data_IF_116297788591
#
_entry.id   IF_116297788591
#
_cell.length_a   1.000
_cell.length_b   1.000
_cell.length_c   1.000
_cell.angle_alpha   90.00
_cell.angle_beta   90.00
_cell.angle_gamma   90.00
#
_symmetry.space_group_name_H-M   'P 1'
#
loop_
_entity.id
_entity.type
_entity.pdbx_description
1 polymer ?
#
# COMPACT_ATOMS: atom_id res chain seq x y z
N UNK A 1 -41.38 28.03 -29.11
CA UNK A 1 -40.69 26.84 -28.65
C UNK A 1 -39.11 27.51 -27.73
N UNK A 2 -39.29 27.72 -26.39
CA UNK A 2 -38.66 28.28 -25.87
C UNK A 2 -37.46 27.38 -25.90
N UNK A 3 -36.07 27.87 -26.50
CA UNK A 3 -34.56 27.30 -26.37
C UNK A 3 -34.17 27.39 -24.85
N UNK A 4 -34.59 26.12 -23.81
CA UNK A 4 -33.83 26.11 -22.74
C UNK A 4 -32.12 26.06 -23.09
N UNK A 5 -31.01 27.20 -22.80
CA UNK A 5 -30.15 26.84 -22.87
C UNK A 5 -29.74 26.50 -21.41
N UNK A 6 -29.16 25.19 -21.23
CA UNK A 6 -28.83 24.72 -20.41
C UNK A 6 -27.04 25.06 -20.58
N UNK A 7 -27.01 26.45 -20.10
CA UNK A 7 -25.78 26.39 -19.46
C UNK A 7 -25.24 25.30 -18.48
N UNK A 8 -24.18 24.46 -19.22
CA UNK A 8 -23.35 23.87 -18.46
C UNK A 8 -22.50 24.43 -17.81
N UNK A 9 -22.55 25.22 -16.49
CA UNK A 9 -21.52 26.30 -16.11
C UNK A 9 -20.06 25.06 -16.00
N UNK A 10 -19.50 25.38 -16.92
CA UNK A 10 -18.54 24.97 -16.95
C UNK A 10 -17.61 25.32 -15.35
N UNK A 11 -16.96 24.82 -14.44
CA UNK A 11 -16.57 25.36 -13.40
C UNK A 11 -15.02 25.71 -14.28
N UNK A 12 -14.44 26.63 -13.27
CA UNK A 12 -12.93 26.80 -13.76
C UNK A 12 -11.86 25.76 -13.69
N UNK A 13 -10.59 25.78 -14.61
CA UNK A 13 -9.90 24.76 -14.46
C UNK A 13 -9.09 25.39 -13.46
N UNK A 14 -8.64 24.57 -12.21
CA UNK A 14 -7.54 24.98 -11.69
C UNK A 14 -5.67 24.18 -12.28
N UNK A 15 -4.98 24.96 -11.60
CA UNK A 15 -4.13 24.75 -12.95
C UNK A 15 -3.08 23.40 -12.24
N UNK A 16 -2.62 22.99 -12.84
CA UNK A 16 -2.12 21.52 -12.75
C UNK A 16 -0.99 20.91 -11.43
N UNK A 17 -0.29 22.29 -10.95
CA UNK A 17 -0.12 21.97 -9.39
C UNK A 17 -1.19 22.14 -8.70
N UNK A 18 -1.80 22.42 -8.49
CA UNK A 18 -2.92 22.83 -7.57
C UNK A 18 -3.52 21.92 -7.20
N UNK A 19 -3.85 21.40 -8.23
CA UNK A 19 -5.10 19.56 -8.45
C UNK A 19 -4.31 18.62 -8.18
N UNK A 20 -3.03 18.66 -8.10
CA UNK A 20 -1.85 17.31 -7.63
C UNK A 20 -1.45 17.69 -6.46
N UNK A 21 -1.73 18.41 -6.40
CA UNK A 21 -1.80 18.69 -4.33
C UNK A 21 -3.21 18.52 -3.99
N UNK A 22 -3.96 19.33 -4.13
CA UNK A 22 -5.46 18.67 -4.35
C UNK A 22 -5.91 17.36 -4.17
N UNK A 23 -5.51 16.71 -5.10
CA UNK A 23 -5.37 15.31 -5.29
C UNK A 23 -4.87 14.61 -4.43
N UNK A 24 -3.56 14.61 -3.92
CA UNK A 24 -2.45 14.12 -2.75
C UNK A 24 -3.37 14.46 -1.12
N UNK A 25 -3.97 14.98 -1.23
CA UNK A 25 -4.69 15.99 0.04
C UNK A 25 -5.72 15.23 -0.08
N UNK A 26 -6.74 15.07 -0.88
CA UNK A 26 -7.78 14.23 -0.97
C UNK A 26 -7.48 12.87 -0.85
N UNK A 27 -6.40 11.99 -1.08
CA UNK A 27 -6.57 10.58 -1.14
C UNK A 27 -5.62 10.51 0.38
N UNK A 28 -5.46 10.71 0.98
CA UNK A 28 -5.22 10.94 2.49
C UNK A 28 -6.34 11.35 3.28
N UNK A 29 -6.80 12.57 2.92
CA UNK A 29 -8.13 13.13 3.97
C UNK A 29 -9.03 11.96 4.12
N UNK A 30 -8.77 10.19 3.18
CA UNK A 30 -9.91 9.24 3.30
C UNK A 30 -9.49 8.71 4.58
N UNK A 31 -7.42 8.61 5.06
CA UNK A 31 -7.00 7.64 6.11
C UNK A 31 -7.31 9.20 7.43
N UNK A 32 -7.38 10.32 7.30
CA UNK A 32 -7.21 11.10 8.48
C UNK A 32 -6.28 11.70 9.02
N UNK A 33 -5.59 11.68 7.82
CA UNK A 33 -4.12 12.02 7.30
C UNK A 33 -3.36 13.24 6.77
N UNK A 34 -3.39 14.21 7.48
CA UNK A 34 -2.74 15.86 6.92
C UNK A 34 -1.54 15.27 6.77
N UNK A 35 -1.47 16.26 5.71
CA UNK A 35 0.40 16.02 5.14
C UNK A 35 1.29 17.02 5.36
N UNK A 36 2.60 16.78 5.71
CA UNK A 36 3.43 17.68 5.02
C UNK A 36 4.06 18.31 3.97
N UNK A 37 4.60 19.33 3.43
CA UNK A 37 5.13 19.57 2.13
C UNK A 37 5.76 18.62 1.59
N UNK A 38 7.13 18.32 2.02
CA UNK A 38 7.36 17.02 1.56
C UNK A 38 6.66 15.73 1.21
N UNK A 39 5.69 15.18 2.27
CA UNK A 39 4.51 14.19 1.76
C UNK A 39 3.87 14.49 0.14
N UNK A 40 3.31 16.09 0.45
CA UNK A 40 2.40 16.37 -0.67
C UNK A 40 3.33 16.52 -2.12
N UNK A 41 4.47 16.57 -1.83
CA UNK A 41 5.74 16.94 -2.82
C UNK A 41 5.86 15.21 -3.41
N UNK A 42 5.96 14.49 -2.41
CA UNK A 42 6.25 13.30 -2.52
C UNK A 42 4.71 12.43 -3.16
N UNK A 43 3.78 12.71 -3.03
CA UNK A 43 2.46 11.95 -3.48
C UNK A 43 2.26 13.03 -4.76
N UNK A 44 2.42 14.16 -5.09
CA UNK A 44 2.18 15.10 -6.12
C UNK A 44 2.23 14.22 -7.62
N UNK A 45 1.15 14.16 -8.48
CA UNK A 45 0.99 13.44 -9.51
C UNK A 45 1.55 14.08 -10.66
N UNK A 46 1.93 15.24 -10.69
CA UNK A 46 3.23 15.54 -11.95
C UNK A 46 4.42 15.77 -11.25
N UNK A 47 6.03 16.09 -11.88
CA UNK A 47 7.08 16.45 -11.68
C UNK A 47 6.87 18.03 -10.53
N UNK A 48 7.37 17.99 -9.39
CA UNK A 48 7.40 19.34 -8.74
C UNK A 48 9.21 19.44 -8.91
N UNK A 49 10.03 20.54 -9.08
CA UNK A 49 11.24 20.27 -9.04
C UNK A 49 11.69 21.08 -7.86
N UNK A 50 11.20 21.94 -7.37
CA UNK A 50 11.40 23.55 -6.31
C UNK A 50 10.32 23.30 -5.83
N UNK A 51 10.98 23.72 -4.42
CA UNK A 51 9.77 23.36 -3.28
C UNK A 51 8.99 24.88 -3.08
N UNK A 52 9.34 25.72 -3.36
CA UNK A 52 8.86 27.01 -3.74
C UNK A 52 7.38 27.35 -4.22
N UNK A 53 7.25 25.90 -5.39
CA UNK A 53 6.44 26.29 -6.44
C UNK A 53 5.11 25.51 -5.57
N UNK A 54 5.20 24.56 -4.65
CA UNK A 54 4.19 23.71 -4.06
C UNK A 54 3.82 24.58 -2.82
N UNK A 55 4.64 25.28 -2.04
CA UNK A 55 4.94 26.19 -1.19
C UNK A 55 3.70 27.63 -1.94
N UNK A 56 3.84 28.24 -3.08
CA UNK A 56 3.42 28.93 -3.28
C UNK A 56 1.41 28.81 -3.65
N UNK A 57 1.39 27.38 -4.73
CA UNK A 57 0.18 26.61 -5.05
C UNK A 57 -0.26 26.47 -3.58
N UNK A 58 -0.11 25.92 -2.39
CA UNK A 58 -0.97 26.06 -0.94
C UNK A 58 -0.98 27.14 -0.74
N UNK A 59 -0.48 28.41 -0.65
CA UNK A 59 -0.61 29.34 -0.05
C UNK A 59 -1.72 30.30 -0.95
N UNK A 60 -1.54 30.16 -2.26
CA UNK A 60 -2.84 30.36 -2.77
C UNK A 60 -4.45 29.76 -2.84
N UNK A 61 -4.09 28.09 -2.26
CA UNK A 61 -4.89 27.32 -1.70
C UNK A 61 -5.76 27.50 -0.50
N UNK A 62 -4.99 28.19 0.08
CA UNK A 62 -5.51 28.80 1.66
C UNK A 62 -6.16 29.56 1.79
N UNK A 63 -5.76 30.76 0.94
CA UNK A 63 -6.31 32.33 0.92
C UNK A 63 -7.23 32.29 0.41
N UNK A 64 -7.39 30.93 -0.58
CA UNK A 64 -8.97 30.50 -1.36
C UNK A 64 -9.82 30.19 -0.20
N UNK A 65 -9.37 29.18 0.74
CA UNK A 65 -10.25 28.56 1.50
C UNK A 65 -10.16 27.12 1.79
N UNK A 66 -9.73 26.98 0.50
CA UNK A 66 -9.28 25.65 -0.06
C UNK A 66 -8.66 24.45 0.90
N UNK A 67 -7.73 24.68 1.35
CA UNK A 67 -7.30 23.61 2.69
C UNK A 67 -6.68 24.57 3.94
N UNK A 68 -6.17 24.16 4.81
CA UNK A 68 -6.01 24.35 5.89
C UNK A 68 -4.52 24.19 6.51
N UNK A 69 -4.04 25.04 6.77
CA UNK A 69 -2.69 24.74 7.69
C UNK A 69 -2.84 24.91 9.35
N UNK A 70 -2.04 23.89 10.05
CA UNK A 70 -1.61 23.42 10.82
C UNK A 70 -0.39 22.97 11.40
N UNK A 71 0.93 24.02 11.56
CA UNK A 71 1.77 24.49 11.81
C UNK A 71 2.71 24.00 10.27
N UNK A 72 3.20 22.87 10.34
CA UNK A 72 3.81 21.97 9.40
C UNK A 72 3.09 20.77 8.49
N UNK A 73 1.34 20.75 8.89
CA UNK A 73 0.60 20.22 8.12
C UNK A 73 -0.47 21.10 7.59
N UNK A 74 -0.95 19.86 6.14
CA UNK A 74 -1.86 20.64 5.49
C UNK A 74 -3.16 19.49 5.39
N UNK A 75 -4.40 19.96 5.36
CA UNK A 75 -5.84 19.39 5.45
C UNK A 75 -6.48 19.93 4.70
N UNK A 76 -7.82 19.32 4.27
CA UNK A 76 -8.72 19.61 3.49
C UNK A 76 -10.10 20.22 4.57
N UNK A 77 -9.85 19.72 5.84
CA UNK A 77 -10.71 20.00 6.89
C UNK A 77 -10.01 20.51 8.18
N UNK A 78 -10.86 21.80 8.91
CA UNK A 78 -9.90 22.62 9.44
C UNK A 78 -10.24 21.83 11.15
N UNK A 79 -10.46 20.14 10.91
CA UNK A 79 -10.58 19.77 12.37
C UNK A 79 -8.77 19.41 12.55
N UNK A 80 -8.66 20.16 13.50
CA UNK A 80 -7.31 19.66 14.76
C UNK A 80 -7.62 18.07 14.75
N UNK A 81 -8.33 17.71 15.81
CA UNK A 81 -8.00 15.88 15.78
C UNK A 81 -7.65 15.04 15.09
N UNK A 82 -7.68 15.65 13.23
CA UNK A 82 -6.65 15.05 12.24
C UNK A 82 -4.95 15.12 12.75
N UNK A 83 -4.51 16.06 13.66
CA UNK A 83 -3.48 16.52 13.53
C UNK A 83 -3.10 15.63 14.89
N UNK A 84 -3.71 15.98 15.99
CA UNK A 84 -3.44 14.71 17.30
C UNK A 84 -3.47 13.50 16.98
N UNK A 85 -4.28 13.04 16.31
CA UNK A 85 -4.58 11.70 15.73
C UNK A 85 -3.27 10.88 14.89
N UNK A 86 -2.85 12.07 13.90
CA UNK A 86 -2.00 11.89 12.71
C UNK A 86 0.00 11.70 13.77
N UNK A 87 0.30 13.05 14.38
CA UNK A 87 1.20 12.86 15.13
C UNK A 87 1.04 11.70 16.18
N UNK A 88 0.31 11.62 17.64
CA UNK A 88 0.22 10.05 18.23
C UNK A 88 0.42 8.63 17.32
N UNK A 89 -0.09 8.62 16.16
CA UNK A 89 -0.21 7.71 15.42
C UNK A 89 1.63 7.36 15.04
N UNK A 90 2.30 8.80 14.50
CA UNK A 90 3.28 8.77 13.92
C UNK A 90 4.95 8.27 15.34
N UNK A 91 4.32 8.65 16.40
CA UNK A 91 5.05 8.48 17.98
C UNK A 91 4.63 7.17 17.87
N UNK A 92 3.34 6.55 18.12
CA UNK A 92 3.46 4.87 18.18
C UNK A 92 4.40 3.99 16.73
N UNK A 93 4.25 4.32 15.48
CA UNK A 93 4.84 3.90 14.83
C UNK A 93 6.29 4.23 15.30
N UNK A 94 7.11 4.82 15.06
CA UNK A 94 8.47 5.08 15.41
C UNK A 94 8.68 4.14 16.68
N UNK A 95 7.46 3.86 17.92
CA UNK A 95 8.17 3.07 18.91
C UNK A 95 7.98 1.40 18.10
N UNK A 96 7.41 0.99 17.80
CA UNK A 96 7.03 -0.17 17.46
C UNK A 96 7.46 -0.60 15.71
N UNK A 97 8.32 0.08 15.55
CA UNK A 97 9.60 -0.18 14.27
C UNK A 97 10.35 -1.04 14.51
N UNK A 98 10.96 -1.30 15.63
CA UNK A 98 12.29 -2.68 16.14
C UNK A 98 11.28 -3.54 15.86
N UNK A 99 10.22 -3.59 16.92
CA UNK A 99 9.23 -5.25 16.60
C UNK A 99 8.91 -5.50 15.07
N UNK A 100 9.00 -4.61 14.57
CA UNK A 100 8.23 -5.15 13.11
C UNK A 100 9.39 -5.62 12.33
N UNK A 101 10.63 -5.02 12.49
CA UNK A 101 11.97 -5.50 11.77
C UNK A 101 12.36 -6.53 12.14
N UNK A 102 11.86 -6.83 13.74
CA UNK A 102 12.11 -8.70 14.36
C UNK A 102 11.35 -9.42 13.88
N UNK A 103 10.14 -9.24 13.27
CA UNK A 103 9.13 -9.63 12.60
C UNK A 103 9.23 -10.11 11.17
N UNK A 104 10.07 -9.26 10.71
CA UNK A 104 10.40 -9.54 9.26
C UNK A 104 11.42 -10.69 9.65
N UNK A 105 12.71 -10.02 10.32
CA UNK A 105 13.47 -10.94 10.11
C UNK A 105 13.59 -12.27 10.44
N UNK A 106 12.29 -13.03 11.11
CA UNK A 106 11.88 -14.18 11.81
C UNK A 106 11.08 -14.75 10.35
N UNK A 107 10.14 -14.09 9.74
CA UNK A 107 9.72 -14.35 9.11
C UNK A 107 10.58 -15.01 7.48
N UNK A 108 11.99 -14.15 6.98
CA UNK A 108 12.88 -14.52 6.37
C UNK A 108 13.47 -15.81 6.43
N UNK A 109 13.45 -16.41 7.76
CA UNK A 109 14.12 -17.76 7.98
C UNK A 109 12.97 -18.70 7.93
N UNK A 110 12.12 -18.57 7.03
CA UNK A 110 10.81 -19.37 6.56
C UNK A 110 11.67 -20.20 5.35
N UNK A 111 11.35 -21.07 4.64
CA UNK A 111 12.28 -21.94 3.56
C UNK A 111 11.74 -21.51 2.89
N UNK A 112 12.02 -20.97 1.38
CA UNK A 112 11.61 -20.09 0.47
C UNK A 112 11.01 -18.13 -0.20
N UNK A 113 11.31 -18.05 1.61
CA UNK A 113 11.35 -17.01 1.42
C UNK A 113 12.44 -16.50 0.89
N UNK A 114 12.36 -15.33 0.02
CA UNK A 114 13.51 -14.58 -0.74
C UNK A 114 13.35 -13.11 -0.32
N UNK A 115 12.23 -12.65 0.33
CA UNK A 115 12.21 -11.02 0.59
C UNK A 115 11.06 -10.61 1.00
N UNK A 116 10.90 -9.89 1.99
CA UNK A 116 10.00 -9.53 3.14
C UNK A 116 10.00 -8.04 3.38
N UNK A 117 8.41 -7.21 2.98
CA UNK A 117 8.67 -5.96 2.97
C UNK A 117 7.40 -5.53 3.92
N UNK A 118 7.52 -4.78 4.67
CA UNK A 118 6.33 -4.17 5.44
C UNK A 118 5.27 -3.34 4.50
N UNK A 119 3.98 -3.30 4.83
CA UNK A 119 3.44 -2.51 3.80
C UNK A 119 2.11 -2.12 4.64
N UNK A 120 1.20 -1.41 4.31
CA UNK A 120 -0.35 -1.14 5.31
C UNK A 120 0.56 0.15 5.64
N UNK A 121 -0.28 0.40 6.94
CA UNK A 121 -0.20 1.21 8.06
C UNK A 121 0.84 1.86 8.31
N UNK A 122 0.88 0.96 8.58
CA UNK A 122 2.77 1.10 9.20
C UNK A 122 3.96 1.78 8.25
N UNK A 123 4.19 1.43 6.89
CA UNK A 123 4.87 1.22 6.22
C UNK A 123 4.43 3.25 5.72
N UNK A 124 3.64 3.56 6.02
CA UNK A 124 3.15 5.05 5.63
C UNK A 124 3.34 5.48 6.81
N UNK A 125 4.44 5.26 7.86
CA UNK A 125 4.85 5.76 9.39
C UNK A 125 3.45 6.44 10.11
N UNK A 126 2.31 5.41 10.40
CA UNK A 126 1.49 5.12 10.89
C UNK A 126 0.77 3.92 11.72
N UNK A 127 0.23 4.34 12.97
CA UNK A 127 0.22 2.55 13.75
C UNK A 127 -0.87 3.60 14.96
N UNK A 128 -2.00 2.76 15.30
CA UNK A 128 -2.99 2.97 16.54
C UNK A 128 -2.95 1.75 16.98
N UNK A 129 -4.52 1.48 17.88
CA UNK A 129 -4.60 0.56 18.96
C UNK A 129 -5.02 -0.70 17.72
N UNK A 130 -5.38 -0.66 17.20
CA UNK A 130 -6.50 -1.12 16.10
C UNK A 130 -5.60 -1.98 14.43
N UNK A 131 -4.26 -0.95 14.43
CA UNK A 131 -3.60 -1.49 13.52
C UNK A 131 -2.78 -2.41 13.33
N UNK A 132 -2.17 -3.23 12.54
CA UNK A 132 -0.97 -4.52 12.54
C UNK A 132 -0.27 -4.45 11.63
N UNK A 133 0.92 -5.24 11.90
CA UNK A 133 1.98 -5.15 10.88
C UNK A 133 1.51 -6.49 9.30
N UNK A 134 1.31 -5.34 8.67
CA UNK A 134 1.15 -5.99 6.86
C UNK A 134 2.72 -6.41 6.37
N UNK A 135 3.06 -7.64 5.93
CA UNK A 135 3.93 -8.17 5.59
C UNK A 135 3.24 -8.18 3.58
N UNK A 136 4.00 -7.92 2.90
CA UNK A 136 4.49 -8.13 1.46
C UNK A 136 5.59 -9.45 1.31
N UNK A 137 5.26 -10.43 0.69
CA UNK A 137 6.40 -11.64 0.99
C UNK A 137 6.58 -12.04 -0.52
N UNK A 138 7.78 -12.00 -1.29
CA UNK A 138 7.92 -12.50 -2.36
C UNK A 138 8.96 -13.98 -1.90
N UNK A 139 8.88 -14.82 -2.54
CA UNK A 139 8.94 -16.43 -2.43
C UNK A 139 9.78 -16.81 -3.82
N UNK A 140 10.83 -17.87 -3.76
CA UNK A 140 10.87 -18.55 -4.74
C UNK A 140 10.10 -18.64 -5.39
N UNK A 141 10.17 -19.32 -6.62
CA UNK A 141 8.71 -19.81 -7.65
C UNK A 141 8.22 -21.64 -7.69
N UNK A 142 7.16 -21.47 -7.75
CA UNK A 142 6.26 -22.96 -7.08
C UNK A 142 6.35 -23.13 -5.43
N UNK A 143 6.56 -22.64 -4.98
CA UNK A 143 6.66 -22.54 -3.45
C UNK A 143 5.99 -21.58 -2.66
N UNK A 144 4.91 -20.84 -3.07
CA UNK A 144 4.74 -19.43 -2.32
C UNK A 144 3.38 -20.01 -1.79
N UNK A 145 2.48 -21.17 -2.31
CA UNK A 145 1.63 -21.66 -1.26
C UNK A 145 2.18 -22.78 -0.36
N UNK A 146 3.38 -23.48 -0.32
CA UNK A 146 3.99 -23.84 0.95
C UNK A 146 4.15 -23.08 1.91
N UNK A 147 5.16 -22.11 1.62
CA UNK A 147 5.81 -20.95 2.39
C UNK A 147 4.84 -20.45 3.34
N UNK A 148 3.36 -19.71 2.47
CA UNK A 148 2.44 -19.48 3.22
C UNK A 148 1.82 -20.28 4.14
N UNK A 149 1.19 -21.58 4.08
CA UNK A 149 0.93 -22.65 4.28
C UNK A 149 1.74 -22.28 5.73
N UNK A 150 2.71 -22.87 5.63
CA UNK A 150 3.83 -22.92 6.88
C UNK A 150 3.73 -21.73 7.84
N UNK A 151 4.05 -20.10 7.19
CA UNK A 151 4.01 -19.19 8.20
C UNK A 151 2.30 -19.07 8.96
N UNK A 152 0.85 -19.53 8.04
CA UNK A 152 -0.16 -19.77 8.39
C UNK A 152 -0.76 -20.53 9.79
N UNK A 153 0.03 -21.70 9.86
CA UNK A 153 0.51 -22.73 9.90
C UNK A 153 1.07 -22.13 12.14
N UNK A 154 1.94 -20.95 11.39
CA UNK A 154 3.16 -20.94 12.60
C UNK A 154 2.09 -19.62 13.68
N UNK A 155 1.51 -18.65 12.81
CA UNK A 155 0.10 -17.59 13.51
C UNK A 155 -0.63 -18.82 13.99
N UNK A 156 -1.10 -19.23 13.54
CA UNK A 156 -2.34 -20.36 14.13
C UNK A 156 -1.58 -20.95 15.49
N UNK A 157 -0.50 -21.29 15.61
CA UNK A 157 -0.35 -22.46 16.76
C UNK A 157 0.76 -21.49 17.79
N UNK A 158 1.62 -20.82 17.17
CA UNK A 158 2.08 -19.80 18.17
C UNK A 158 2.39 -18.70 18.02
N UNK A 159 1.15 -17.62 18.04
CA UNK A 159 0.24 -16.19 17.87
C UNK A 159 -1.58 -16.48 18.20
N UNK A 160 -1.26 -17.90 18.32
CA UNK A 160 -2.70 -17.62 18.92
C UNK A 160 -3.92 -17.24 17.62
N UNK A 161 -3.32 -17.15 16.49
CA UNK A 161 -3.78 -16.82 15.33
C UNK A 161 -4.48 -15.20 15.30
N UNK A 162 -3.39 -14.48 15.99
CA UNK A 162 -3.40 -12.82 16.36
C UNK A 162 -2.72 -12.36 15.32
N UNK A 163 -3.20 -11.05 14.59
CA UNK A 163 -2.65 -10.80 13.41
C UNK A 163 -2.30 -9.39 14.07
N UNK A 164 -2.13 -8.93 14.83
CA UNK A 164 -1.34 -7.50 15.44
C UNK A 164 -0.33 -7.33 15.22
N UNK A 165 0.84 -8.46 15.07
CA UNK A 165 2.09 -8.32 14.82
C UNK A 165 2.70 -9.24 13.67
N UNK A 166 1.65 -9.79 12.84
CA UNK A 166 1.86 -11.13 12.07
C UNK A 166 0.57 -10.94 11.14
N UNK A 167 0.47 -10.07 10.34
CA UNK A 167 -0.47 -10.26 8.86
C UNK A 167 0.38 -10.26 8.06
N UNK A 168 -0.16 -11.45 7.29
CA UNK A 168 0.76 -12.05 5.97
C UNK A 168 -0.30 -11.78 4.75
N UNK A 169 -0.53 -10.61 4.46
CA UNK A 169 -1.33 -10.68 3.44
C UNK A 169 -0.93 -10.36 2.00
N UNK A 170 0.16 -10.54 1.31
CA UNK A 170 0.23 -10.60 -0.27
C UNK A 170 1.48 -11.02 -0.17
N UNK A 171 0.90 -12.25 -1.22
CA UNK A 171 2.57 -13.03 -1.10
C UNK A 171 2.72 -13.00 -3.01
N UNK A 172 3.78 -12.56 -3.33
CA UNK A 172 4.13 -13.05 -4.75
C UNK A 172 5.06 -13.90 -4.84
N UNK A 173 5.71 -14.16 -6.27
CA UNK A 173 7.20 -15.42 -6.34
C UNK A 173 7.50 -14.14 -7.44
N UNK A 174 9.38 -14.51 -7.50
CA UNK A 174 10.00 -14.16 -9.00
C UNK A 174 9.46 -14.39 -10.03
N UNK A 175 8.48 -15.20 -10.94
CA UNK A 175 8.17 -15.17 -11.74
C UNK A 175 7.06 -14.54 -12.22
N UNK A 176 6.31 -13.59 -11.30
CA UNK A 176 5.34 -12.57 -11.41
C UNK A 176 5.43 -11.35 -10.59
N UNK A 177 6.14 -10.50 -10.63
CA UNK A 177 6.93 -9.45 -9.99
C UNK A 177 5.87 -8.01 -10.16
N UNK A 178 5.46 -8.07 -11.38
CA UNK A 178 4.71 -7.05 -11.71
C UNK A 178 3.22 -7.26 -11.23
N UNK A 179 2.63 -5.81 -10.31
CA UNK A 179 1.54 -5.96 -9.72
C UNK A 179 0.33 -6.04 -11.15
N UNK A 180 -0.69 -6.23 -11.57
CA UNK A 180 -1.34 -6.03 -12.63
C UNK A 180 -2.63 -5.19 -12.18
N UNK A 181 -2.96 -4.56 -11.16
CA UNK A 181 -3.80 -3.94 -10.41
C UNK A 181 -2.90 -2.55 -10.35
N UNK A 182 -3.33 -1.89 -11.89
CA UNK A 182 -2.45 -0.35 -11.91
C UNK A 182 -3.31 0.35 -11.94
N UNK A 183 -3.60 1.34 -10.34
CA UNK A 183 -4.32 2.28 -10.01
C UNK A 183 -3.55 3.10 -9.37
N UNK A 184 -4.57 3.98 -8.69
CA UNK A 184 -3.76 5.26 -7.54
C UNK A 184 -3.36 4.37 -6.04
N UNK A 185 -4.70 3.44 -5.68
CA UNK A 185 -4.30 2.74 -4.48
C UNK A 185 -3.57 1.47 -4.35
N UNK A 186 -3.23 0.72 -5.43
CA UNK A 186 -1.60 -0.18 -5.74
C UNK A 186 -0.65 0.46 -6.01
N UNK A 187 -0.49 1.45 -6.43
CA UNK A 187 1.01 2.66 -6.76
C UNK A 187 0.97 3.16 -5.41
N UNK A 188 0.45 3.88 -4.23
CA UNK A 188 0.59 3.97 -3.24
C UNK A 188 1.51 2.84 -2.68
N UNK A 189 0.79 1.68 -1.96
CA UNK A 189 0.90 0.64 -1.49
C UNK A 189 2.50 -0.19 -2.36
N UNK A 190 2.89 0.25 -3.36
CA UNK A 190 3.95 -0.04 -3.79
C UNK A 190 5.42 0.57 -3.15
N UNK A 191 4.77 2.18 -3.93
CA UNK A 191 5.98 3.20 -3.68
C UNK A 191 5.92 3.50 -2.11
N UNK A 192 5.45 2.91 -0.99
CA UNK A 192 5.31 3.12 0.47
C UNK A 192 5.70 1.75 1.26
N UNK A 193 6.17 0.67 0.34
CA UNK A 193 6.69 -0.43 0.64
C UNK A 193 8.15 0.11 1.38
N UNK A 194 8.35 -1.05 2.33
CA UNK A 194 9.91 -0.66 3.52
C UNK A 194 9.90 -2.16 3.39
N UNK A 195 11.29 -2.44 2.51
CA UNK A 195 12.08 -3.63 2.42
C UNK A 195 13.21 -4.35 2.89
N UNK A 196 12.80 -5.01 3.76
CA UNK A 196 13.28 -5.63 5.40
C UNK A 196 14.53 -6.52 4.95
N UNK A 197 14.53 -7.24 4.05
CA UNK A 197 14.97 -8.58 3.12
C UNK A 197 15.39 -8.24 1.90
N UNK A 198 16.40 -9.24 1.03
CA UNK A 198 16.50 -9.35 0.07
C UNK A 198 15.90 -8.35 -1.15
N UNK A 199 16.97 -7.59 -0.89
CA UNK A 199 16.88 -6.22 -1.24
C UNK A 199 17.55 -5.79 -2.99
N UNK A 200 17.76 -6.98 -3.83
CA UNK A 200 17.96 -6.92 -5.00
C UNK A 200 16.73 -7.47 -5.72
N UNK A 201 15.91 -8.66 -4.70
CA UNK A 201 14.73 -8.93 -5.49
C UNK A 201 13.47 -7.97 -4.89
N UNK A 202 13.43 -6.62 -4.46
CA UNK A 202 13.25 -5.53 -4.18
C UNK A 202 13.16 -4.84 -5.29
N UNK A 203 14.55 -4.26 -5.60
CA UNK A 203 14.70 -3.53 -6.72
C UNK A 203 13.81 -4.07 -7.91
N UNK A 204 13.82 -5.27 -7.75
CA UNK A 204 13.63 -6.23 -9.26
C UNK A 204 11.94 -5.92 -9.31
N UNK A 205 11.33 -6.54 -8.30
CA UNK A 205 10.15 -5.81 -7.92
C UNK A 205 9.45 -4.41 -8.28
N UNK A 206 10.72 -3.40 -7.70
CA UNK A 206 10.30 -2.05 -7.79
C UNK A 206 10.66 -1.67 -9.48
N UNK A 207 11.60 -2.13 -9.79
CA UNK A 207 11.69 -1.72 -11.75
C UNK A 207 10.60 -2.55 -12.89
N UNK A 208 10.43 -3.84 -12.38
CA UNK A 208 8.48 -4.69 -12.77
C UNK A 208 7.80 -3.95 -12.57
N UNK A 209 7.89 -3.06 -11.34
CA UNK A 209 6.36 -2.08 -11.47
C UNK A 209 6.83 -0.65 -11.28
N UNK A 210 7.52 -0.10 -12.69
CA UNK A 210 8.14 1.40 -13.24
C UNK A 210 7.14 1.94 -13.75
N UNK A 211 5.56 1.45 -14.00
CA UNK A 211 4.48 1.99 -14.07
C UNK A 211 4.26 3.16 -12.72
N UNK A 212 4.16 2.86 -11.49
CA UNK A 212 4.12 3.41 -10.42
C UNK A 212 4.39 4.75 -11.05
N UNK A 213 5.39 5.27 -11.65
CA UNK A 213 5.96 6.35 -11.84
C UNK A 213 5.00 7.32 -12.61
N UNK A 214 4.23 7.19 -13.49
CA UNK A 214 3.01 7.39 -13.91
C UNK A 214 1.86 8.48 -13.06
N UNK A 215 1.94 7.90 -11.82
CA UNK A 215 1.11 8.21 -10.18
C UNK A 215 1.75 8.99 -9.40
N UNK A 216 3.21 8.99 -9.49
CA UNK A 216 4.09 9.66 -8.68
C UNK A 216 5.09 10.08 -9.28
N UNK A 217 5.65 10.69 -10.09
CA UNK A 217 6.87 11.15 -10.60
C UNK A 217 8.11 11.40 -9.75
N UNK A 218 7.45 12.28 -8.49
CA UNK A 218 8.29 12.44 -7.76
C UNK A 218 9.06 11.55 -6.02
N UNK A 219 8.04 10.48 -6.57
CA UNK A 219 8.87 9.31 -6.03
C UNK A 219 10.16 9.28 -6.00
N UNK A 220 11.04 9.48 -5.15
CA UNK A 220 12.43 8.92 -5.25
C UNK A 220 12.26 7.92 -4.17
N UNK A 221 13.20 6.58 -5.10
CA UNK A 221 12.81 5.33 -3.91
C UNK A 221 14.21 5.97 -3.22
N UNK A 222 13.74 5.71 -1.95
CA UNK A 222 14.51 5.92 -0.52
C UNK A 222 15.65 4.80 -0.70
N UNK A 223 16.78 5.10 -0.80
CA UNK A 223 17.95 4.39 -0.74
C UNK A 223 17.74 3.76 0.65
N UNK A 224 17.19 2.51 0.72
CA UNK A 224 16.80 2.23 2.36
C UNK A 224 18.20 1.33 2.84
N UNK A 225 18.10 1.39 4.36
CA UNK A 225 19.72 1.32 4.69
C UNK A 225 19.58 0.03 4.49
N UNK A 226 20.78 -0.31 3.49
CA UNK A 226 21.21 -1.82 3.40
C UNK A 226 21.40 -2.61 4.58
N UNK A 227 19.94 -3.78 4.30
CA UNK A 227 20.07 -4.98 5.37
C UNK A 227 20.85 -5.05 5.28
N UNK A 228 21.45 -5.77 6.50
CA UNK A 228 22.50 -6.23 6.94
C UNK A 228 22.92 -7.76 6.33
N UNK A 229 24.01 -8.07 5.31
CA UNK A 229 23.77 -9.76 5.18
C UNK A 229 23.55 -10.26 5.83
N UNK A 230 22.30 -10.94 5.71
CA UNK A 230 21.52 -12.19 6.79
C UNK A 230 22.63 -13.03 6.91
N UNK A 231 23.00 -13.61 8.07
CA UNK A 231 23.87 -15.34 8.02
C UNK A 231 23.26 -16.01 7.42
N UNK A 232 23.40 -16.83 6.68
CA UNK A 232 22.75 -17.89 6.22
C UNK A 232 22.17 -19.15 7.68
N UNK A 233 20.71 -19.41 7.44
CA UNK A 233 19.99 -20.15 8.16
C UNK A 233 20.19 -21.41 7.72
N UNK A 234 21.04 -22.18 8.65
CA UNK A 234 21.35 -23.90 8.42
C UNK A 234 19.93 -24.49 7.92
N UNK A 235 19.07 -24.22 9.20
CA UNK A 235 17.57 -24.52 8.76
C UNK A 235 16.53 -24.61 7.61
N UNK A 236 16.74 -23.13 7.31
CA UNK A 236 16.29 -22.85 6.29
C UNK A 236 16.84 -23.51 5.05
N UNK A 237 18.33 -23.50 5.03
CA UNK A 237 18.96 -24.07 3.98
C UNK A 237 18.45 -25.72 3.78
N UNK A 238 18.59 -26.24 4.77
CA UNK A 238 18.42 -28.20 4.79
C UNK A 238 16.51 -28.18 4.59
N UNK A 239 15.91 -26.95 4.72
CA UNK A 239 14.30 -27.68 4.45
C UNK A 239 13.76 -27.24 3.12
N UNK A 240 15.07 -26.42 2.62
CA UNK A 240 14.65 -25.94 1.03
C UNK A 240 15.08 -27.28 0.19
N UNK A 241 16.46 -27.79 0.64
CA UNK A 241 17.06 -28.77 0.04
C UNK A 241 16.41 -30.23 -0.16
N UNK A 242 15.78 -30.42 1.15
CA UNK A 242 14.70 -31.36 1.61
C UNK A 242 13.44 -31.14 0.26
N UNK A 243 12.97 -29.77 0.37
CA UNK A 243 11.55 -29.62 -0.62
C UNK A 243 11.83 -28.87 -1.99
N UNK A 244 12.89 -29.15 -2.25
CA UNK A 244 13.39 -28.67 -3.85
C UNK A 244 13.32 -29.88 -4.71
N UNK A 245 12.54 -30.54 -4.90
CA UNK A 245 12.33 -31.28 -5.87
C UNK A 245 10.77 -31.32 -5.65
N UNK A 246 10.14 -32.51 -6.68
CA UNK A 246 8.65 -33.00 -7.21
C UNK A 246 7.92 -33.00 -6.32
N UNK A 247 8.58 -33.81 -4.85
CA UNK A 247 7.33 -33.83 -3.80
C UNK A 247 7.42 -32.74 -3.09
N UNK A 248 8.22 -31.06 -3.21
CA UNK A 248 7.71 -29.83 -3.05
C UNK A 248 6.70 -29.24 -3.67
N UNK A 249 6.92 -29.67 -4.87
CA UNK A 249 6.00 -28.99 -6.28
C UNK A 249 4.39 -29.35 -5.39
N UNK A 250 4.55 -30.97 -5.07
CA UNK A 250 3.48 -31.62 -4.66
C UNK A 250 2.69 -31.09 -3.88
N UNK A 251 3.22 -30.52 -2.85
CA UNK A 251 2.88 -30.09 -1.40
C UNK A 251 2.53 -28.73 -1.67
N UNK A 252 3.18 -28.06 -2.86
CA UNK A 252 2.85 -26.06 -3.04
C UNK A 252 1.44 -26.41 -3.10
N UNK A 253 1.15 -27.29 -4.61
CA UNK A 253 -0.03 -27.94 -5.10
C UNK A 253 -1.12 -28.23 -4.09
N UNK A 254 -0.83 -29.03 -3.00
CA UNK A 254 -1.73 -29.43 -1.91
C UNK A 254 -2.08 -28.10 -1.05
N UNK A 255 -0.81 -27.21 -0.79
CA UNK A 255 -1.39 -25.87 -0.23
C UNK A 255 -2.07 -25.03 -0.61
N UNK A 256 -1.94 -24.99 -1.80
CA UNK A 256 -3.01 -24.39 -3.04
C UNK A 256 -4.09 -24.65 -2.95
N UNK A 257 -4.68 -25.94 -2.88
CA UNK A 257 -5.74 -26.83 -3.05
C UNK A 257 -6.67 -26.28 -1.71
N UNK A 258 -6.04 -26.25 -0.80
CA UNK A 258 -6.64 -26.60 0.20
C UNK A 258 -6.88 -24.89 0.91
N UNK A 259 -6.11 -23.98 0.72
CA UNK A 259 -6.39 -22.91 0.87
C UNK A 259 -7.69 -22.60 0.11
N UNK A 260 -7.64 -22.72 -1.23
CA UNK A 260 -8.58 -22.36 -2.10
C UNK A 260 -9.49 -22.39 -1.81
N UNK A 261 -10.34 -23.96 -1.35
CA UNK A 261 -11.12 -24.62 -0.87
C UNK A 261 -11.87 -23.88 0.73
N UNK A 262 -10.78 -23.75 1.20
CA UNK A 262 -11.30 -22.75 2.21
C UNK A 262 -11.78 -21.51 2.62
N UNK A 263 -10.92 -20.86 1.65
CA UNK A 263 -11.42 -19.52 1.17
C UNK A 263 -12.93 -19.40 0.13
N UNK A 264 -13.30 -20.25 -0.58
CA UNK A 264 -14.25 -20.08 -1.37
C UNK A 264 -15.38 -20.91 -0.23
N UNK A 265 -14.93 -21.25 0.64
CA UNK A 265 -16.34 -22.04 1.91
C UNK A 265 -16.59 -20.46 2.62
N UNK A 266 -15.10 -19.79 2.90
CA UNK A 266 -15.56 -18.68 3.98
C UNK A 266 -16.19 -17.78 3.48
N UNK A 267 -16.05 -17.34 1.92
CA UNK A 267 -16.20 -15.79 1.33
C UNK A 267 -16.86 -16.15 0.10
N UNK A 268 -18.28 -17.22 0.37
CA UNK A 268 -19.27 -17.94 -0.66
C UNK A 268 -19.93 -16.54 -1.15
N UNK A 269 -20.08 -15.43 -0.28
CA UNK A 269 -21.13 -14.55 -0.73
C UNK A 269 -20.13 -13.26 -1.55
N UNK A 270 -19.21 -13.54 -1.77
CA UNK A 270 -18.30 -12.60 -2.62
C UNK A 270 -18.49 -12.90 -4.23
N UNK A 271 -18.76 -11.91 -5.13
CA UNK A 271 -18.90 -12.41 -6.04
C UNK A 271 -17.69 -12.54 -7.32
N UNK A 272 -17.54 -13.06 -7.95
CA UNK A 272 -16.06 -13.72 -8.66
C UNK A 272 -15.16 -12.71 -9.31
N UNK A 273 -16.00 -11.27 -9.26
CA UNK A 273 -14.50 -9.93 -9.78
C UNK A 273 -14.45 -9.56 -8.03
N UNK A 274 -15.19 -9.39 -7.08
CA UNK A 274 -14.33 -9.60 -5.78
C UNK A 274 -13.17 -10.23 -4.92
N UNK A 275 -14.02 -11.62 -5.27
CA UNK A 275 -12.92 -12.77 -4.87
C UNK A 275 -11.69 -12.47 -5.55
N UNK A 276 -11.37 -12.19 -7.54
CA UNK A 276 -10.23 -12.20 -7.89
C UNK A 276 -9.09 -10.57 -7.70
N UNK A 277 -10.17 -9.92 -7.08
CA UNK A 277 -9.33 -8.61 -6.70
C UNK A 277 -8.78 -8.98 -5.00
N UNK A 278 -9.81 -9.36 -4.26
CA UNK A 278 -9.83 -9.44 -2.57
C UNK A 278 -8.54 -10.56 -2.22
N UNK A 279 -8.83 -11.48 -3.04
CA UNK A 279 -8.49 -12.81 -2.48
C UNK A 279 -7.90 -13.30 -3.83
N UNK A 280 -7.29 -12.76 -4.84
CA UNK A 280 -6.18 -13.89 -5.65
C UNK A 280 -5.76 -14.47 -5.02
N UNK A 281 -6.17 -15.80 -5.81
CA UNK A 281 -5.39 -17.38 -5.72
C UNK A 281 -4.84 -18.06 -6.93
N UNK A 282 -3.81 -17.54 -7.39
CA UNK A 282 -3.04 -18.20 -8.78
C UNK A 282 -1.95 -18.34 -7.84
N UNK A 283 -1.28 -19.92 -8.58
CA UNK A 283 -0.05 -20.60 -8.67
C UNK A 283 1.15 -19.46 -8.06
N UNK A 284 1.19 -18.09 -8.75
CA UNK A 284 2.75 -17.17 -8.54
C UNK A 284 1.77 -16.27 -7.44
N UNK A 285 0.92 -16.02 -7.11
CA UNK A 285 0.19 -15.03 -6.22
C UNK A 285 -0.78 -15.59 -5.45
N UNK A 286 -0.73 -14.95 -3.88
CA UNK A 286 -1.91 -15.15 -2.86
C UNK A 286 -1.81 -13.90 -2.44
N UNK A 287 -2.94 -12.81 -2.27
CA UNK A 287 -4.02 -12.06 -1.90
C UNK A 287 -5.03 -12.44 -0.81
N UNK A 288 -4.80 -11.70 0.05
CA UNK A 288 -5.61 -11.89 1.24
C UNK A 288 -6.42 -10.48 1.59
N UNK A 289 -6.81 -9.81 1.22
CA UNK A 289 -7.98 -8.40 1.82
C UNK A 289 -9.49 -8.75 1.67
N UNK A 290 -9.85 -9.54 2.51
CA UNK A 290 -11.09 -9.69 2.18
C UNK A 290 -12.51 -8.13 2.53
N UNK A 291 -11.93 -7.65 2.89
CA UNK A 291 -12.76 -5.90 3.23
C UNK A 291 -12.85 -5.05 2.47
N UNK A 292 -12.56 -5.74 0.50
CA UNK A 292 -12.55 -4.71 -0.13
C UNK A 292 -12.40 -3.05 -0.11
N UNK A 293 -10.99 -3.19 0.60
CA UNK A 293 -10.21 -1.82 0.89
C UNK A 293 -9.99 -1.04 -0.19
N UNK A 294 -9.32 -1.82 -1.24
CA UNK A 294 -9.16 -1.31 -2.30
C UNK A 294 -9.97 -0.29 -3.10
N UNK A 295 -11.70 -1.31 -3.95
CA UNK A 295 -12.81 -0.54 -3.66
C UNK A 295 -13.53 0.89 -2.89
N UNK A 296 -13.45 0.37 -1.64
CA UNK A 296 -14.02 1.42 -0.84
C UNK A 296 -12.59 2.98 -1.41
N UNK A 297 -11.39 2.73 -0.80
CA UNK A 297 -10.56 3.66 -1.44
C UNK A 297 -11.18 4.28 -2.21
N UNK A 298 -10.93 3.48 -3.64
CA UNK A 298 -10.76 4.33 -5.27
C UNK A 298 -12.60 4.88 -5.23
N UNK A 299 -13.21 4.54 -4.69
CA UNK A 299 -14.98 5.23 -4.72
C UNK A 299 -14.70 6.05 -3.95
N UNK A 300 -14.39 6.31 -2.43
CA UNK A 300 -13.86 7.21 -1.84
C UNK A 300 -12.90 8.31 -2.28
N UNK A 301 -12.65 8.17 -3.37
CA UNK A 301 -11.83 8.71 -3.56
C UNK A 301 -12.12 9.57 -4.53
N UNK A 302 -12.63 9.25 -5.26
CA UNK A 302 -13.71 9.35 -6.43
C UNK A 302 -14.64 10.77 -6.10
N UNK A 303 -15.45 10.39 -5.02
CA UNK A 303 -16.14 11.27 -4.34
C UNK A 303 -16.07 12.82 -3.74
N UNK A 304 -14.30 12.18 -2.89
CA UNK A 304 -13.62 13.47 -2.95
C UNK A 304 -13.51 14.41 -3.71
N UNK A 305 -13.19 14.14 -4.78
CA UNK A 305 -12.58 14.59 -5.86
C UNK A 305 -14.06 15.64 -6.59
N UNK A 306 -15.16 14.78 -6.63
CA UNK A 306 -16.72 14.99 -7.03
C UNK A 306 -17.06 17.00 -6.12
N UNK A 307 -16.91 16.08 -5.07
CA UNK A 307 -17.15 16.59 -4.21
C UNK A 307 -16.52 18.05 -3.78
N UNK A 308 -15.62 18.29 -4.13
CA UNK A 308 -14.53 19.24 -3.57
C UNK A 308 -14.67 19.75 -4.96
N UNK A 309 -14.89 19.69 -6.11
CA UNK A 309 -15.07 20.65 -7.37
C UNK A 309 -16.53 21.18 -7.32
N UNK A 310 -17.29 20.42 -6.76
CA UNK A 310 -19.05 21.05 -6.20
C UNK A 310 -19.05 22.14 -5.22
N UNK A 311 -18.46 21.76 -4.22
CA UNK A 311 -17.96 23.13 -2.86
C UNK A 311 -17.24 24.18 -3.79
N UNK A 312 -16.71 23.95 -3.97
CA UNK A 312 -15.30 25.19 -5.02
C UNK A 312 -15.52 25.95 -5.85
N UNK A 313 -16.50 25.20 -6.69
CA UNK A 313 -16.86 25.75 -7.86
C UNK A 313 -15.57 25.82 -9.25
N UNK A 314 -15.02 24.34 -8.71
CA UNK A 314 -13.77 24.35 -10.07
C UNK A 314 -13.77 22.80 -10.49
N UNK A 315 -12.85 22.69 -11.33
CA UNK A 315 -12.71 21.75 -12.04
C UNK A 315 -11.17 21.50 -11.99
N UNK A 316 -11.19 19.93 -11.25
CA UNK A 316 -9.15 19.63 -10.99
C UNK A 316 -8.77 19.08 -12.56
N UNK A 317 -7.85 19.55 -13.04
CA UNK A 317 -7.18 19.01 -14.38
C UNK A 317 -6.52 17.85 -14.06
N UNK A 318 -6.54 16.88 -15.25
CA UNK A 318 -6.48 15.30 -15.60
C UNK A 318 -4.92 15.11 -14.59
N UNK A 319 -4.25 16.12 -14.85
CA UNK A 319 -2.58 15.89 -14.60
C UNK A 319 -1.82 15.13 -15.63
#
# INVERSE_FOLDING_TARGET
MQITYVHQHEFPLLGEVHSSILKSLMYFDLFRYPLTLPEIIRFASIPIHHLHIAEDALQQLEDNLMVYRFGEFWSLNSDYGNIERRQKGNRSAMKIWDKAKKRSKFIQRFPFVRSVNISGSLSKNYFDAEADFDFFIITQPNRLWLCRMLLTIYKKFFLLNSRKYFCINYFIDTESLEIPDKNIFTAIEIVTLKNMSGENLYNNFMQSNNWVKQYFPNYLSEKQMLPQKEKENVIKHHSEKLLQNKIGDRLDTVCYKITLYFWKRKFKNMTAIEFENNLRSRKHVSKHHPQGFQFKVLEGYKNRIHTFEQQHNVTLSNG
#
